data_IF_680376570064
#
_entry.id   IF_680376570064
#
_cell.length_a   1.000
_cell.length_b   1.000
_cell.length_c   1.000
_cell.angle_alpha   90.00
_cell.angle_beta   90.00
_cell.angle_gamma   90.00
#
_symmetry.space_group_name_H-M   'P 1'
#
loop_
_entity.id
_entity.type
_entity.pdbx_description
1 polymer ?
#
# COMPACT_ATOMS: atom_id res chain seq x y z
N UNK A 1 -6.86 -6.97 15.45
CA UNK A 1 -7.05 -5.72 14.93
C UNK A 1 -6.32 -4.85 13.52
N UNK A 2 -5.21 -4.91 14.19
CA UNK A 2 -3.81 -4.96 12.93
C UNK A 2 -3.50 -5.48 11.91
N UNK A 3 -4.61 -7.08 12.18
CA UNK A 3 -4.03 -7.82 10.91
C UNK A 3 -5.16 -7.56 9.83
N UNK A 4 -6.20 -7.08 10.64
CA UNK A 4 -7.53 -7.07 9.94
C UNK A 4 -7.24 -5.79 8.83
N UNK A 5 -6.41 -4.53 9.49
CA UNK A 5 -6.15 -3.37 8.77
C UNK A 5 -5.12 -3.43 7.62
N UNK A 6 -4.22 -4.39 8.17
CA UNK A 6 -3.25 -4.49 7.11
C UNK A 6 -3.98 -5.25 5.91
N UNK A 7 -4.99 -6.20 5.98
CA UNK A 7 -5.74 -6.77 4.69
C UNK A 7 -6.54 -5.81 4.51
N UNK A 8 -7.58 -5.14 5.05
CA UNK A 8 -8.18 -4.06 4.26
C UNK A 8 -7.60 -3.00 3.30
N UNK A 9 -6.29 -2.81 3.83
CA UNK A 9 -5.52 -1.88 3.02
C UNK A 9 -4.58 -2.80 1.66
N UNK A 10 -4.08 -4.21 2.22
CA UNK A 10 -3.80 -5.05 0.31
C UNK A 10 -5.09 -4.89 -0.24
N UNK A 11 -5.82 -5.53 0.04
CA UNK A 11 -7.37 -6.16 -0.39
C UNK A 11 -7.79 -4.35 -1.56
N UNK A 12 -7.84 -3.42 -0.99
CA UNK A 12 -8.04 -1.78 -1.85
C UNK A 12 -6.95 -1.25 -2.49
N UNK A 13 -5.56 -2.19 -2.60
CA UNK A 13 -4.59 -1.84 -2.74
C UNK A 13 -3.60 -0.43 -2.46
N UNK A 14 -4.31 -0.16 -1.47
CA UNK A 14 -3.36 0.88 -0.89
C UNK A 14 -2.23 0.87 -0.30
N UNK A 15 -1.66 -0.58 0.02
CA UNK A 15 -0.58 -0.98 -0.09
C UNK A 15 -0.26 -1.84 -1.09
N UNK A 16 0.76 -2.18 -1.69
CA UNK A 16 1.24 -2.81 -2.77
C UNK A 16 3.06 -3.59 -2.10
N UNK A 17 3.13 -4.39 -2.49
CA UNK A 17 4.45 -5.31 -2.20
C UNK A 17 4.79 -5.85 -3.78
N UNK A 18 6.47 -5.70 -4.11
CA UNK A 18 6.75 -6.46 -4.74
C UNK A 18 8.56 -6.27 -4.56
N UNK A 19 8.87 -7.52 -4.48
CA UNK A 19 9.64 -7.60 -3.81
C UNK A 19 11.19 -7.97 -5.31
N UNK A 20 10.25 -8.28 -6.64
CA UNK A 20 11.27 -8.55 -7.52
C UNK A 20 11.69 -7.45 -8.16
N UNK A 21 10.69 -6.29 -8.41
CA UNK A 21 10.70 -5.18 -8.78
C UNK A 21 10.36 -3.75 -7.84
N UNK A 22 11.20 -3.20 -7.27
CA UNK A 22 10.81 -2.38 -6.01
C UNK A 22 11.08 -1.58 -6.62
N UNK A 23 9.73 -0.77 -6.25
CA UNK A 23 9.03 0.90 -6.63
C UNK A 23 10.19 1.73 -6.67
N UNK A 24 10.70 3.05 -7.31
CA UNK A 24 11.24 4.11 -7.22
C UNK A 24 10.69 5.18 -6.30
N UNK A 25 10.84 5.82 -5.72
CA UNK A 25 10.04 6.79 -4.91
C UNK A 25 10.41 8.14 -5.26
N UNK A 26 9.97 9.16 -5.26
CA UNK A 26 10.35 10.94 -5.66
C UNK A 26 11.64 11.09 -5.51
N UNK A 27 12.16 10.65 -4.22
CA UNK A 27 13.39 10.65 -3.97
C UNK A 27 14.83 10.07 -4.00
N UNK A 28 13.72 8.97 -5.55
CA UNK A 28 15.30 8.13 -5.80
C UNK A 28 15.14 6.65 -5.04
N UNK A 29 14.66 6.82 -4.02
CA UNK A 29 15.16 5.65 -2.63
C UNK A 29 14.21 4.41 -3.50
N UNK A 30 14.66 3.30 -3.20
CA UNK A 30 13.90 2.33 -3.78
C UNK A 30 13.25 1.34 -2.40
N UNK A 31 12.23 1.00 -2.84
CA UNK A 31 11.42 -0.12 -1.96
C UNK A 31 10.74 -0.74 -2.57
N UNK A 32 10.20 -1.82 -1.19
CA UNK A 32 9.58 -3.36 -1.90
C UNK A 32 8.30 -3.21 -1.61
N UNK A 33 7.72 -1.96 -1.03
CA UNK A 33 6.19 -1.46 -0.44
C UNK A 33 6.02 -0.17 -1.01
N UNK A 34 4.96 0.07 -1.64
CA UNK A 34 4.30 0.81 -1.82
C UNK A 34 3.11 1.41 -1.13
N UNK A 35 2.84 2.79 -0.68
CA UNK A 35 1.58 3.19 0.19
C UNK A 35 1.23 4.15 -0.25
N UNK A 36 -0.36 4.10 -0.47
CA UNK A 36 -1.04 5.58 -0.72
C UNK A 36 -2.35 5.16 -0.19
N UNK A 37 -2.68 5.43 0.86
CA UNK A 37 -3.59 5.63 2.15
C UNK A 37 -4.71 6.96 1.37
N UNK A 38 -4.88 7.80 0.51
CA UNK A 38 -5.48 8.40 -0.29
C UNK A 38 -6.79 7.34 -0.67
N UNK A 39 -6.40 6.53 -1.02
CA UNK A 39 -7.39 5.55 -1.63
C UNK A 39 -8.52 5.05 -1.01
N UNK A 40 -7.88 5.13 0.37
CA UNK A 40 -9.28 4.87 1.79
C UNK A 40 -10.19 6.05 1.12
N UNK A 41 -10.19 7.00 0.84
CA UNK A 41 -11.47 8.28 1.04
C UNK A 41 -12.26 7.47 -0.20
N UNK A 42 -11.97 6.77 -1.20
CA UNK A 42 -12.76 6.17 -1.85
C UNK A 42 -13.71 4.92 -1.51
N UNK A 43 -12.87 4.04 -0.51
CA UNK A 43 -13.43 2.80 -0.19
C UNK A 43 -14.14 2.87 1.30
N UNK A 44 -15.52 4.01 2.02
CA UNK A 44 -15.72 4.05 2.80
C UNK A 44 -16.22 2.65 4.22
N UNK A 45 -16.31 1.81 2.99
CA UNK A 45 -16.69 0.25 4.22
C UNK A 45 -15.98 -0.86 4.07
N UNK A 46 -14.08 -0.28 4.36
CA UNK A 46 -12.71 -0.83 3.93
C UNK A 46 -12.12 -0.88 5.58
#
# INVERSE_FOLDING_TARGET
>A
MRERVAAALLDIGAVALNLAEPYTYTSGLRSPIYTDNRLLMSHPAA
#
